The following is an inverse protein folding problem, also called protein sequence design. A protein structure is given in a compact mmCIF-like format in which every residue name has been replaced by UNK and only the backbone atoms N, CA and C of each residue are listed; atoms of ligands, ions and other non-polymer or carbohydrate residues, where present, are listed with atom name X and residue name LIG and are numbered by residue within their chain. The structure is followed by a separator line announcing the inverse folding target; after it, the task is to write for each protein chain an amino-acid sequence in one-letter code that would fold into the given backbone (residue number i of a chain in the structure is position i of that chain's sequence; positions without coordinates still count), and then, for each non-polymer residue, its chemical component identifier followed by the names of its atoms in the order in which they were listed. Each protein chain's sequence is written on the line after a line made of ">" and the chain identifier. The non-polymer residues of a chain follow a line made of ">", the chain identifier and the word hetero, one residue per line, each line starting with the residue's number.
data_IF_733471460056
#
_entry.id   IF_733471460056
#
_cell.length_a   1.000
_cell.length_b   1.000
_cell.length_c   1.000
_cell.angle_alpha   90.00
_cell.angle_beta   90.00
_cell.angle_gamma   90.00
#
_symmetry.space_group_name_H-M   'P 1'
#
loop_
_entity.id
_entity.type
_entity.pdbx_description
1 polymer ?
#
# COMPACT_ATOMS: atom_id res chain seq x y z
N UNK A 1 23.66 33.82 -10.38
CA UNK A 1 23.44 33.12 -9.15
C UNK A 1 22.77 32.28 -9.28
N UNK A 2 23.50 31.39 -8.59
CA UNK A 2 23.15 29.39 -8.84
C UNK A 2 22.16 28.93 -8.68
N UNK A 3 21.68 28.33 -9.45
CA UNK A 3 20.67 27.25 -9.73
C UNK A 3 20.87 26.25 -8.77
N UNK A 4 21.24 26.21 -7.46
CA UNK A 4 21.42 24.99 -6.10
C UNK A 4 20.48 25.46 -5.35
N UNK A 5 19.31 24.46 -4.94
CA UNK A 5 18.48 24.39 -4.38
C UNK A 5 17.21 23.69 -4.77
N UNK A 6 16.83 23.52 -5.59
CA UNK A 6 15.33 22.55 -6.27
C UNK A 6 15.86 21.17 -6.44
N UNK A 7 15.25 20.07 -6.08
CA UNK A 7 15.42 19.05 -6.25
C UNK A 7 13.93 17.81 -6.51
N UNK A 8 14.45 17.23 -7.62
CA UNK A 8 12.57 16.33 -7.80
C UNK A 8 12.44 15.79 -6.53
N UNK A 9 11.52 15.73 -6.04
CA UNK A 9 11.00 15.10 -4.79
C UNK A 9 10.03 14.15 -5.45
N UNK A 10 10.21 13.10 -4.78
CA UNK A 10 9.15 11.52 -5.17
C UNK A 10 8.34 11.18 -3.84
N UNK A 11 7.20 11.71 -3.51
CA UNK A 11 6.45 11.10 -2.24
C UNK A 11 4.88 10.42 -3.01
N UNK A 12 4.63 9.43 -1.51
CA UNK A 12 3.03 9.26 -1.94
C UNK A 12 2.22 9.70 -0.92
N UNK A 13 0.85 9.86 -2.18
CA UNK A 13 -0.26 10.37 -1.28
C UNK A 13 -1.52 9.65 -1.29
N UNK A 14 -1.37 8.57 0.45
CA UNK A 14 -2.76 7.51 0.20
C UNK A 14 -4.11 8.41 0.68
N UNK A 15 -4.86 8.29 -0.01
CA UNK A 15 -6.21 8.37 -0.12
C UNK A 15 -7.61 7.55 -0.19
N UNK A 16 -8.63 7.47 0.69
CA UNK A 16 -9.76 6.73 0.94
C UNK A 16 -10.58 6.58 -0.37
N UNK A 17 -10.58 5.56 -1.31
CA UNK A 17 -11.95 5.66 -2.24
C UNK A 17 -13.10 5.30 -1.71
N UNK A 18 -13.73 6.15 -2.26
CA UNK A 18 -15.72 5.89 -1.99
C UNK A 18 -16.18 4.62 -3.25
N UNK A 19 -16.03 3.53 -3.11
CA UNK A 19 -16.93 2.81 -3.98
C UNK A 19 -17.91 1.97 -3.71
N UNK A 20 -18.71 2.08 -4.46
CA UNK A 20 -19.77 1.00 -4.63
C UNK A 20 -19.30 -0.23 -4.13
N UNK A 21 -20.61 -1.22 -3.56
CA UNK A 21 -20.58 -2.56 -3.49
C UNK A 21 -19.65 -3.40 -4.92
N UNK A 22 -20.62 -3.13 -6.27
CA UNK A 22 -20.54 -3.72 -7.77
C UNK A 22 -18.74 -2.70 -7.73
N UNK A 23 -18.42 -1.93 -7.48
CA UNK A 23 -17.46 -1.30 -7.88
C UNK A 23 -15.93 -1.93 -7.18
N UNK A 24 -16.13 -2.48 -5.67
CA UNK A 24 -15.66 -2.62 -4.82
C UNK A 24 -15.15 -4.21 -4.96
N UNK A 25 -16.09 -4.81 -5.57
CA UNK A 25 -16.26 -6.44 -6.01
C UNK A 25 -15.04 -6.36 -7.58
N UNK A 26 -15.24 -5.61 -8.34
CA UNK A 26 -14.45 -4.89 -9.73
C UNK A 26 -12.95 -5.18 -9.40
N UNK A 27 -12.26 -4.41 -8.16
CA UNK A 27 -11.53 -3.75 -7.45
C UNK A 27 -10.93 -5.42 -7.08
N UNK A 28 -11.75 -5.77 -6.39
CA UNK A 28 -11.21 -6.91 -5.67
C UNK A 28 -10.88 -8.31 -7.07
N UNK A 29 -11.71 -8.27 -8.32
CA UNK A 29 -11.19 -8.88 -9.10
C UNK A 29 -9.81 -8.56 -9.71
N UNK A 30 -9.86 -7.54 -9.91
CA UNK A 30 -8.41 -6.98 -10.59
C UNK A 30 -7.30 -7.17 -9.44
N UNK A 31 -7.54 -7.35 -8.05
CA UNK A 31 -6.47 -7.76 -7.43
C UNK A 31 -5.94 -9.44 -7.50
N UNK A 32 -7.16 -10.01 -7.23
CA UNK A 32 -7.01 -11.55 -7.35
C UNK A 32 -5.91 -11.75 -8.55
N UNK A 33 -6.45 -10.75 -9.49
CA UNK A 33 -5.94 -11.32 -11.34
C UNK A 33 -4.32 -11.28 -10.99
N UNK A 34 -3.97 -9.73 -10.56
CA UNK A 34 -2.94 -9.14 -10.47
C UNK A 34 -1.71 -10.35 -9.16
N UNK A 35 -2.32 -10.86 -8.53
CA UNK A 35 -1.39 -11.74 -7.54
C UNK A 35 -1.72 -13.31 -8.20
N UNK A 36 -2.21 -13.84 -9.10
CA UNK A 36 -2.52 -14.68 -9.61
C UNK A 36 -1.21 -14.62 -10.55
N UNK A 37 -1.60 -13.81 -11.23
CA UNK A 37 -0.39 -13.04 -12.21
C UNK A 37 0.96 -13.20 -12.01
N UNK A 38 1.47 -12.90 -10.72
CA UNK A 38 2.56 -12.79 -9.98
C UNK A 38 2.80 -14.68 -9.39
N UNK A 39 1.52 -15.24 -9.29
CA UNK A 39 1.92 -16.79 -8.94
C UNK A 39 2.32 -17.43 -9.80
N UNK A 40 1.74 -16.99 -11.15
CA UNK A 40 1.99 -17.57 -12.63
C UNK A 40 3.18 -17.36 -13.52
N UNK A 41 3.93 -16.34 -12.96
CA UNK A 41 5.35 -15.42 -13.32
C UNK A 41 6.35 -16.00 -12.54
N UNK A 42 5.55 -16.50 -11.07
CA UNK A 42 6.93 -17.17 -10.08
C UNK A 42 7.07 -18.54 -10.42
N UNK A 43 6.14 -19.29 -11.04
CA UNK A 43 6.08 -20.78 -11.35
C UNK A 43 6.44 -21.13 -12.35
N UNK A 44 6.47 -20.17 -13.69
CA UNK A 44 7.08 -19.80 -14.86
C UNK A 44 8.38 -19.79 -14.71
N UNK A 45 8.90 -18.91 -14.15
CA UNK A 45 10.51 -18.79 -13.60
C UNK A 45 10.87 -19.60 -13.05
N UNK A 46 10.54 -20.26 -12.38
CA UNK A 46 11.11 -21.50 -11.22
C UNK A 46 11.26 -22.51 -12.58
N UNK A 47 10.33 -22.93 -13.74
CA UNK A 47 10.58 -23.98 -14.27
C UNK A 47 10.96 -23.95 -15.59
N UNK A 48 11.14 -22.83 -16.09
CA UNK A 48 12.28 -22.30 -16.84
C UNK A 48 13.93 -21.90 -16.86
N UNK A 49 14.78 -22.69 -17.93
CA UNK A 49 15.87 -22.51 -17.82
C UNK A 49 16.31 -21.56 -17.54
N UNK A 50 17.55 -21.26 -16.90
CA UNK A 50 18.16 -19.76 -16.39
C UNK A 50 18.18 -18.98 -17.83
N UNK A 51 18.82 -19.17 -18.69
CA UNK A 51 18.68 -18.51 -20.02
C UNK A 51 17.62 -17.62 -20.75
N UNK A 52 16.24 -18.59 -20.64
CA UNK A 52 15.57 -18.11 -20.66
C UNK A 52 14.01 -17.17 -19.68
N UNK A 53 15.18 -17.04 -18.19
CA UNK A 53 14.19 -15.97 -17.40
C UNK A 53 14.90 -14.57 -17.88
N UNK A 54 14.41 -14.27 -19.03
CA UNK A 54 14.51 -12.63 -19.68
C UNK A 54 13.10 -12.04 -19.16
N UNK A 55 13.37 -10.72 -19.14
CA UNK A 55 12.06 -9.79 -19.16
C UNK A 55 11.24 -9.94 -20.66
N UNK A 56 11.68 -10.10 -21.67
CA UNK A 56 11.10 -10.26 -22.85
C UNK A 56 10.19 -11.93 -22.86
N UNK A 57 10.85 -12.89 -23.03
CA UNK A 57 10.04 -13.69 -22.35
C UNK A 57 9.04 -14.09 -21.66
N UNK A 58 8.69 -13.40 -20.28
CA UNK A 58 8.11 -13.71 -19.58
C UNK A 58 6.68 -12.63 -19.75
N UNK A 59 7.09 -11.71 -20.11
CA UNK A 59 6.21 -10.61 -21.04
C UNK A 59 5.69 -11.45 -22.12
N UNK A 60 6.29 -12.14 -23.33
CA UNK A 60 5.44 -12.82 -24.50
C UNK A 60 4.70 -14.02 -23.61
N UNK A 61 5.39 -14.38 -22.47
CA UNK A 61 4.04 -15.30 -21.55
C UNK A 61 3.30 -14.56 -20.83
N UNK A 62 3.33 -13.64 -20.32
CA UNK A 62 2.05 -12.83 -19.55
C UNK A 62 1.01 -12.46 -20.97
N UNK A 63 1.31 -12.22 -22.33
CA UNK A 63 0.29 -11.60 -23.53
C UNK A 63 -0.26 -13.16 -23.92
N UNK A 64 0.31 -14.19 -23.86
CA UNK A 64 -0.09 -15.42 -24.19
C UNK A 64 -1.37 -15.86 -23.01
N UNK A 65 -0.84 -16.12 -21.94
CA UNK A 65 -1.54 -16.23 -20.53
C UNK A 65 -3.06 -15.55 -21.17
N UNK A 66 -3.16 -14.20 -21.10
CA UNK A 66 -3.74 -12.95 -20.80
C UNK A 66 -5.06 -13.37 -22.19
N UNK A 67 -4.41 -14.34 -23.52
CA UNK A 67 -5.66 -14.83 -24.04
C UNK A 67 -6.32 -16.01 -23.88
N UNK A 68 -5.33 -16.84 -23.52
CA UNK A 68 -5.72 -18.05 -23.10
C UNK A 68 -6.62 -18.27 -21.81
N UNK A 69 -6.06 -17.67 -20.82
CA UNK A 69 -7.15 -16.98 -19.48
C UNK A 69 -8.14 -16.15 -19.23
N UNK A 70 -9.27 -15.86 -19.70
CA UNK A 70 -10.08 -15.21 -19.38
C UNK A 70 -10.29 -14.44 -18.10
N UNK A 71 -10.04 -14.92 -16.68
CA UNK A 71 -10.04 -14.44 -15.98
C UNK A 71 -8.54 -13.42 -15.45
N UNK A 72 -7.75 -13.49 -16.70
CA UNK A 72 -6.05 -12.79 -16.08
C UNK A 72 -6.83 -11.03 -17.42
N UNK A 73 -8.08 -11.67 -18.06
CA UNK A 73 -7.93 -10.17 -18.90
C UNK A 73 -8.36 -9.10 -18.25
N UNK A 74 -9.16 -9.49 -16.78
CA UNK A 74 -9.77 -8.80 -15.99
C UNK A 74 -8.74 -7.40 -15.44
N UNK A 75 -7.41 -7.60 -15.63
CA UNK A 75 -6.61 -7.23 -15.16
C UNK A 75 -6.27 -6.26 -16.38
N UNK A 76 -5.88 -4.93 -16.49
CA UNK A 76 -5.58 -3.86 -16.81
C UNK A 76 -4.19 -4.23 -17.77
N UNK A 77 -3.75 -4.38 -19.09
CA UNK A 77 -2.53 -4.83 -19.63
C UNK A 77 -1.25 -3.94 -19.19
N UNK A 78 -1.27 -2.37 -18.58
CA UNK A 78 -0.41 -2.16 -17.81
C UNK A 78 -0.38 -2.70 -16.50
N UNK A 79 -1.11 -2.62 -15.98
CA UNK A 79 -1.18 -3.23 -14.62
C UNK A 79 -0.36 -4.59 -14.27
N UNK A 80 -0.97 -5.21 -15.47
CA UNK A 80 -0.34 -6.69 -15.69
C UNK A 80 1.03 -6.77 -16.04
N UNK A 81 1.65 -5.69 -16.88
CA UNK A 81 3.08 -5.30 -17.05
C UNK A 81 3.73 -5.10 -16.12
N UNK A 82 3.17 -4.18 -14.76
CA UNK A 82 3.59 -3.31 -13.59
C UNK A 82 4.18 -4.40 -12.78
N UNK A 83 3.03 -5.79 -12.89
CA UNK A 83 3.56 -7.12 -11.63
C UNK A 83 4.65 -7.58 -12.21
N UNK A 84 4.76 -7.63 -13.85
CA UNK A 84 6.44 -8.55 -14.10
C UNK A 84 7.47 -7.81 -13.39
N UNK A 85 7.26 -6.01 -13.57
CA UNK A 85 8.28 -5.39 -13.52
C UNK A 85 8.54 -4.93 -11.97
N UNK A 86 7.70 -5.75 -10.93
CA UNK A 86 7.64 -5.45 -9.59
C UNK A 86 8.07 -6.90 -9.44
N UNK A 87 8.08 -7.87 -9.97
CA UNK A 87 8.56 -9.33 -9.83
C UNK A 87 10.05 -9.49 -10.00
N UNK A 88 10.54 -9.04 -11.35
CA UNK A 88 11.64 -8.64 -11.83
C UNK A 88 12.96 -8.12 -10.21
N UNK A 89 11.73 -6.68 -10.28
CA UNK A 89 12.81 -5.95 -9.39
C UNK A 89 12.94 -7.01 -7.81
N UNK A 90 11.62 -7.97 -7.65
CA UNK A 90 12.41 -8.60 -6.54
C UNK A 90 13.18 -9.66 -6.49
N UNK A 91 13.44 -10.23 -7.26
CA UNK A 91 14.83 -10.41 -7.78
C UNK A 91 16.25 -9.69 -7.86
N UNK A 92 16.12 -8.59 -8.34
CA UNK A 92 16.98 -7.60 -8.55
C UNK A 92 17.78 -7.55 -7.24
N UNK A 93 16.62 -7.20 -6.28
CA UNK A 93 16.88 -6.91 -4.86
C UNK A 93 17.28 -7.93 -4.05
N UNK A 94 16.83 -9.39 -4.21
CA UNK A 94 17.81 -10.42 -4.01
C UNK A 94 18.86 -10.87 -4.25
N UNK A 95 19.39 -10.74 -5.50
CA UNK A 95 20.48 -10.60 -5.86
C UNK A 95 21.31 -9.93 -5.79
N UNK A 96 21.12 -8.28 -4.68
CA UNK A 96 21.76 -7.44 -4.38
C UNK A 96 21.64 -7.64 -2.60
N UNK A 97 21.41 -8.87 -2.22
CA UNK A 97 21.42 -8.70 -0.71
C UNK A 97 20.56 -7.96 0.01
N UNK A 98 19.45 -7.39 -0.48
CA UNK A 98 18.43 -6.29 0.19
C UNK A 98 17.27 -6.95 0.50
N UNK A 99 17.18 -8.17 0.32
CA UNK A 99 15.74 -9.08 0.79
C UNK A 99 15.55 -10.48 0.41
N UNK A 100 14.85 -11.43 1.08
CA UNK A 100 14.67 -12.70 0.74
C UNK A 100 14.61 -12.65 -1.03
N UNK A 101 14.82 -14.39 -2.02
CA UNK A 101 14.00 -14.62 -2.52
C UNK A 101 12.88 -14.08 -2.99
N UNK A 102 11.78 -13.62 -4.08
CA UNK A 102 10.69 -14.05 -4.49
C UNK A 102 9.75 -14.97 -4.22
N UNK A 103 8.79 -15.44 -3.43
CA UNK A 103 7.82 -15.72 -3.06
C UNK A 103 6.20 -16.16 -3.97
N UNK A 104 5.65 -16.89 -3.74
CA UNK A 104 4.20 -17.34 -4.07
C UNK A 104 3.72 -16.18 -3.16
N UNK A 105 2.21 -15.73 -3.63
CA UNK A 105 1.57 -14.90 -3.08
C UNK A 105 0.34 -15.32 -2.33
N UNK A 106 -0.01 -15.77 -0.85
CA UNK A 106 -1.36 -16.22 -0.77
C UNK A 106 -2.56 -15.28 -0.64
N UNK A 107 -3.53 -15.97 -0.81
CA UNK A 107 -4.54 -14.88 -1.34
C UNK A 107 -5.16 -14.37 0.11
N UNK A 108 -5.53 -14.47 1.14
CA UNK A 108 -5.43 -14.30 2.12
C UNK A 108 -4.05 -13.80 3.72
N UNK A 109 -3.29 -13.50 3.23
CA UNK A 109 -2.02 -12.72 3.54
C UNK A 109 -1.53 -11.99 2.87
N UNK A 110 -1.42 -11.88 1.67
CA UNK A 110 -0.59 -11.08 0.67
C UNK A 110 -2.20 -9.38 1.03
N UNK A 111 -1.41 -8.59 0.68
CA UNK A 111 -1.75 -7.06 0.26
C UNK A 111 -2.59 -7.20 -1.04
N UNK A 112 -3.91 -6.88 -0.86
CA UNK A 112 -4.54 -6.81 -2.49
C UNK A 112 -4.41 -5.33 -2.86
N UNK A 113 -3.55 -5.54 -4.19
CA UNK A 113 -3.23 -4.49 -4.94
C UNK A 113 -3.42 -4.33 -6.26
N UNK A 114 -3.37 -3.20 -7.19
CA UNK A 114 -3.22 -3.09 -8.31
C UNK A 114 -2.45 -1.97 -8.69
N UNK A 115 -1.54 -2.11 -9.58
CA UNK A 115 -1.01 -0.71 -10.14
C UNK A 115 -1.60 -0.16 -11.27
N UNK A 116 -1.59 1.21 -11.57
CA UNK A 116 -1.81 2.03 -12.38
C UNK A 116 -0.75 2.97 -12.43
N UNK A 117 -0.10 2.51 -14.07
CA UNK A 117 1.70 3.23 -13.70
C UNK A 117 1.51 5.06 -14.60
N UNK A 118 0.59 5.08 -14.88
CA UNK A 118 0.09 6.11 -16.07
C UNK A 118 -0.68 6.94 -15.26
N UNK A 119 -0.07 8.46 -14.60
CA UNK A 119 -0.71 9.00 -13.78
C UNK A 119 -2.03 10.07 -14.74
N UNK A 120 -1.95 10.06 -16.16
CA UNK A 120 -2.44 10.54 -17.07
C UNK A 120 -3.89 9.75 -17.44
N UNK A 121 -4.00 8.44 -17.25
CA UNK A 121 -5.35 7.14 -17.20
C UNK A 121 -5.72 7.48 -15.93
N UNK A 122 -5.15 8.35 -15.22
CA UNK A 122 -6.15 8.68 -13.56
C UNK A 122 -7.09 9.82 -13.99
N UNK A 123 -7.34 10.73 -14.87
CA UNK A 123 -8.03 12.00 -14.93
C UNK A 123 -8.72 12.57 -13.80
N UNK A 124 -7.65 12.95 -12.80
CA UNK A 124 -8.15 13.25 -11.40
C UNK A 124 -8.58 14.60 -11.45
N UNK A 125 -9.97 14.63 -11.16
CA UNK A 125 -10.63 16.31 -10.89
C UNK A 125 -10.38 16.43 -9.57
N UNK A 126 -10.81 17.62 -9.20
CA UNK A 126 -11.36 18.17 -7.90
C UNK A 126 -12.92 18.38 -7.83
N UNK A 127 -13.65 17.47 -7.16
CA UNK A 127 -15.04 17.92 -7.04
C UNK A 127 -15.66 19.51 -6.46
N UNK A 128 -14.83 19.27 -5.08
CA UNK A 128 -15.21 20.21 -4.21
C UNK A 128 -14.06 19.87 -2.89
N UNK A 129 -14.20 20.82 -2.00
CA UNK A 129 -13.04 20.76 -0.75
C UNK A 129 -12.69 19.75 -0.18
N UNK A 130 -13.35 18.35 0.03
CA UNK A 130 -13.69 17.23 0.93
C UNK A 130 -13.32 15.58 -0.31
N UNK A 131 -13.61 15.97 -1.69
CA UNK A 131 -14.00 15.17 -2.78
C UNK A 131 -13.41 15.45 -3.93
N UNK A 132 -12.58 14.28 -4.51
CA UNK A 132 -11.89 14.14 -5.91
C UNK A 132 -12.71 13.07 -6.72
N UNK A 133 -12.44 12.97 -8.09
CA UNK A 133 -12.91 11.70 -8.79
C UNK A 133 -11.77 11.36 -9.44
N UNK A 134 -11.48 10.07 -9.61
CA UNK A 134 -9.61 9.43 -10.70
C UNK A 134 -10.99 8.65 -11.46
N UNK A 135 -10.28 8.14 -12.65
CA UNK A 135 -11.18 7.73 -13.60
C UNK A 135 -9.84 6.20 -13.52
N UNK A 136 -10.41 5.20 -13.02
CA UNK A 136 -9.58 3.55 -12.77
C UNK A 136 -10.10 2.67 -13.89
N UNK A 137 -8.69 2.29 -14.65
CA UNK A 137 -8.98 1.41 -15.92
C UNK A 137 -10.05 0.21 -15.38
N UNK A 138 -10.85 -0.13 -16.64
CA UNK A 138 -12.14 -1.08 -16.34
C UNK A 138 -12.72 -1.38 -15.08
N UNK A 139 -12.63 -0.40 -13.59
CA UNK A 139 -13.29 -0.03 -12.83
C UNK A 139 -14.04 0.96 -13.45
N UNK A 140 -14.08 2.49 -13.51
CA UNK A 140 -14.74 3.01 -14.07
C UNK A 140 -14.36 4.49 -12.96
N UNK A 141 -15.18 5.46 -13.34
CA UNK A 141 -14.59 6.78 -12.40
C UNK A 141 -15.32 7.15 -10.99
N UNK A 142 -14.57 6.88 -9.83
CA UNK A 142 -14.96 6.93 -8.56
C UNK A 142 -14.30 8.29 -7.55
N UNK A 143 -15.14 8.07 -6.59
CA UNK A 143 -14.74 9.58 -5.28
C UNK A 143 -13.68 8.93 -4.56
N UNK A 144 -12.90 9.83 -4.35
CA UNK A 144 -12.16 9.63 -3.51
C UNK A 144 -11.78 10.60 -2.42
N UNK A 145 -11.28 10.75 -0.97
CA UNK A 145 -11.43 12.04 -0.12
C UNK A 145 -10.19 12.61 -0.60
N UNK A 146 -10.31 13.82 -0.93
CA UNK A 146 -9.69 14.91 -1.21
C UNK A 146 -9.13 15.38 0.54
N UNK A 147 -7.58 14.96 0.86
CA UNK A 147 -7.04 15.39 2.29
C UNK A 147 -6.08 15.62 1.60
N UNK A 148 -5.25 15.93 0.75
CA UNK A 148 -3.99 16.44 0.44
C UNK A 148 -3.97 17.25 -0.45
N UNK A 149 -3.39 18.66 -0.80
CA UNK A 149 -3.75 19.40 -2.21
C UNK A 149 -2.71 17.92 -3.50
N UNK A 150 -3.14 18.36 -4.61
CA UNK A 150 -2.58 17.43 -5.42
C UNK A 150 -2.32 18.14 -6.92
N UNK A 151 -0.57 18.06 -7.37
CA UNK A 151 -0.49 18.16 -8.67
C UNK A 151 -1.85 18.33 -9.48
N UNK A 152 -2.87 18.72 -9.96
CA UNK A 152 -3.28 18.18 -10.93
C UNK A 152 -4.02 19.37 -12.05
N UNK A 153 -4.80 19.80 -12.86
CA UNK A 153 -5.10 20.65 -13.45
C UNK A 153 -4.16 21.45 -13.56
N UNK A 154 -4.39 23.01 -13.84
CA UNK A 154 -3.51 24.19 -14.36
C UNK A 154 -2.70 24.14 -13.30
N UNK A 155 -2.19 22.93 -11.99
CA UNK A 155 -0.88 22.78 -11.14
C UNK A 155 -0.05 21.91 -11.64
N UNK A 156 -0.21 20.87 -12.28
CA UNK A 156 0.23 20.07 -13.28
C UNK A 156 1.11 20.66 -14.22
N UNK A 157 2.56 19.50 -14.49
CA UNK A 157 3.15 20.27 -15.03
C UNK A 157 4.77 18.80 -15.43
N UNK A 158 5.94 19.25 -15.83
CA UNK A 158 6.66 18.49 -16.16
C UNK A 158 6.99 17.83 -14.76
N UNK A 159 7.51 19.05 -13.86
CA UNK A 159 8.47 19.07 -12.46
C UNK A 159 7.53 18.84 -11.25
N UNK A 160 6.06 19.17 -11.59
CA UNK A 160 4.65 18.89 -10.67
C UNK A 160 3.83 17.93 -10.88
N UNK A 161 3.54 16.69 -10.97
CA UNK A 161 2.63 16.28 -11.50
C UNK A 161 2.63 14.82 -10.91
N UNK A 162 1.36 14.01 -11.01
CA UNK A 162 1.08 12.40 -10.51
C UNK A 162 1.63 11.66 -11.77
N UNK A 163 2.43 10.27 -11.58
CA UNK A 163 2.73 9.82 -12.14
C UNK A 163 2.09 8.75 -12.13
N UNK A 164 1.69 8.40 -11.81
CA UNK A 164 0.67 7.09 -11.66
C UNK A 164 0.18 7.06 -10.12
N UNK A 165 -0.35 5.94 -9.41
CA UNK A 165 -1.08 5.13 -8.68
C UNK A 165 -1.02 4.04 -8.33
N UNK A 166 -1.28 3.58 -7.13
CA UNK A 166 -1.80 2.24 -6.73
C UNK A 166 -2.61 2.16 -5.80
N UNK A 167 -4.02 1.10 -6.59
CA UNK A 167 -4.88 0.97 -5.55
C UNK A 167 -4.39 -0.12 -4.67
N UNK A 168 -5.10 0.09 -3.10
CA UNK A 168 -4.21 -0.50 -1.79
C UNK A 168 -5.70 -1.33 -1.19
N UNK A 169 -6.05 -2.34 -0.93
CA UNK A 169 -6.98 -2.76 0.06
C UNK A 169 -6.30 -2.62 1.44
N UNK A 170 -7.01 -2.04 2.58
CA UNK A 170 -7.11 -2.31 3.73
C UNK A 170 -8.56 -3.04 4.47
N UNK A 171 -8.58 -2.45 5.83
CA UNK A 171 -9.30 -3.13 6.54
C UNK A 171 -10.50 -2.12 6.63
N UNK A 172 -9.91 -0.61 6.13
CA UNK A 172 -11.28 -0.07 5.77
C UNK A 172 -11.64 0.14 4.14
N UNK A 173 -11.60 -0.40 3.63
CA UNK A 173 -11.52 -1.12 2.20
C UNK A 173 -10.50 -0.70 1.04
N UNK A 174 -10.95 -0.38 0.20
CA UNK A 174 -10.00 0.48 -1.16
C UNK A 174 -9.40 1.86 -0.50
N UNK A 175 -8.51 2.32 -1.03
CA UNK A 175 -7.49 3.46 -0.99
C UNK A 175 -7.12 3.31 -2.55
N UNK A 176 -6.47 4.54 -2.59
CA UNK A 176 -5.64 5.23 -4.17
C UNK A 176 -4.28 6.02 -3.54
N UNK A 177 -3.36 5.26 -2.96
CA UNK A 177 -2.18 6.18 -3.38
C UNK A 177 -1.55 6.44 -4.95
N UNK A 178 -1.24 7.49 -4.73
CA UNK A 178 -1.16 8.53 -5.87
C UNK A 178 0.77 8.74 -5.79
N UNK A 179 1.23 8.49 -6.77
CA UNK A 179 3.03 8.95 -6.94
C UNK A 179 3.10 9.93 -7.15
N UNK A 180 3.80 10.91 -6.56
CA UNK A 180 4.08 12.55 -6.53
C UNK A 180 4.94 12.87 -6.94
N UNK A 181 4.94 13.58 -8.10
CA UNK A 181 6.37 14.30 -8.29
C UNK A 181 6.79 15.65 -8.37
N UNK A 182 7.03 16.24 -7.49
CA UNK A 182 7.04 17.88 -6.97
C UNK A 182 8.79 18.30 -7.46
N UNK A 183 9.16 19.11 -7.79
CA UNK A 183 10.14 20.15 -7.67
C UNK A 183 10.46 20.84 -6.68
N UNK A 184 11.10 20.05 -5.51
CA UNK A 184 10.86 21.45 -4.20
C UNK A 184 12.45 21.92 -3.85
N UNK A 185 12.24 23.05 -2.89
CA UNK A 185 13.39 23.60 -2.52
C UNK A 185 14.10 22.56 -1.65
N UNK A 186 15.68 22.10 -1.88
CA UNK A 186 16.22 21.14 -0.64
C UNK A 186 15.92 21.70 0.81
N UNK A 187 15.39 21.52 1.72
CA UNK A 187 15.01 21.95 3.05
C UNK A 187 16.39 21.81 3.81
N UNK A 188 16.33 23.41 4.26
CA UNK A 188 17.34 23.85 4.77
C UNK A 188 17.90 23.02 6.10
N UNK A 189 19.02 22.87 6.67
CA UNK A 189 19.25 22.04 8.09
C UNK A 189 18.29 23.15 8.97
N UNK A 190 17.43 22.42 9.88
CA UNK A 190 16.68 23.45 10.87
C UNK A 190 17.58 24.16 11.90
N UNK A 191 17.39 25.15 12.58
CA UNK A 191 18.30 25.88 13.08
C UNK A 191 17.93 25.80 14.69
N UNK A 192 17.51 24.79 14.47
CA UNK A 192 17.02 23.91 15.99
C UNK A 192 17.88 23.40 16.87
N UNK A 193 18.40 22.75 18.14
CA UNK A 193 19.24 22.36 18.83
C UNK A 193 19.72 20.94 18.00
N UNK A 194 20.73 20.20 18.38
CA UNK A 194 21.02 19.09 17.27
C UNK A 194 21.27 17.93 18.55
N UNK A 195 20.03 17.29 18.36
CA UNK A 195 20.09 15.52 19.22
C UNK A 195 20.23 14.76 18.76
N UNK A 196 20.42 13.41 19.63
CA UNK A 196 20.99 12.03 19.14
C UNK A 196 19.31 11.65 19.50
N UNK A 197 19.33 10.27 18.51
CA UNK A 197 17.59 9.84 18.79
C UNK A 197 18.39 8.14 19.00
N UNK A 198 18.11 7.96 20.09
CA UNK A 198 17.95 6.51 20.57
C UNK A 198 16.51 5.71 20.42
N UNK A 199 16.34 4.51 19.96
CA UNK A 199 15.15 4.09 19.99
C UNK A 199 15.09 2.68 20.75
N UNK A 200 14.12 2.83 21.87
CA UNK A 200 13.85 1.63 22.49
C UNK A 200 11.99 0.95 22.65
N UNK A 201 12.26 0.20 23.45
CA UNK A 201 11.15 -0.76 23.42
C UNK A 201 10.56 0.20 24.48
N UNK A 202 11.26 0.00 25.73
CA UNK A 202 10.42 0.61 26.96
C UNK A 202 9.59 2.40 26.87
N UNK A 203 11.21 3.00 26.54
CA UNK A 203 10.69 4.59 26.12
C UNK A 203 11.05 4.25 24.59
N UNK A 204 10.16 4.27 24.11
CA UNK A 204 9.90 4.69 22.26
C UNK A 204 11.06 5.03 21.60
N UNK A 205 11.50 6.27 21.54
CA UNK A 205 11.98 7.39 21.85
C UNK A 205 12.90 7.96 22.63
N UNK A 206 14.23 8.01 22.68
CA UNK A 206 14.52 9.15 23.79
C UNK A 206 15.58 9.57 23.14
N UNK A 207 15.62 11.34 23.70
CA UNK A 207 16.50 12.32 22.89
C UNK A 207 17.79 12.60 23.78
N UNK A 208 18.99 13.24 23.39
CA UNK A 208 19.95 13.21 23.97
C UNK A 208 19.64 14.12 25.00
N UNK A 209 19.09 15.36 24.94
CA UNK A 209 18.87 16.48 25.75
C UNK A 209 17.50 16.36 27.07
N UNK A 210 17.52 15.02 26.98
CA UNK A 210 16.52 14.28 27.97
C UNK A 210 15.26 14.07 27.60
N UNK A 211 14.85 14.45 26.29
CA UNK A 211 13.43 14.94 26.54
C UNK A 211 12.87 12.80 25.60
N UNK A 212 11.77 12.89 25.84
CA UNK A 212 11.59 11.38 25.54
C UNK A 212 10.17 11.51 25.11
N UNK A 213 9.76 10.53 23.90
CA UNK A 213 8.30 10.11 22.94
C UNK A 213 7.70 9.38 23.72
N UNK A 214 6.65 9.30 24.14
CA UNK A 214 6.08 7.85 24.57
C UNK A 214 4.79 7.56 24.06
N UNK A 215 3.99 6.68 24.06
CA UNK A 215 2.15 6.57 23.47
C UNK A 215 1.72 5.85 24.81
N UNK A 216 0.42 6.01 24.97
CA UNK A 216 -0.24 4.94 25.93
C UNK A 216 -0.68 3.82 25.08
N UNK A 217 -1.35 2.99 25.41
CA UNK A 217 -2.19 2.12 24.95
C UNK A 217 -3.17 2.31 23.65
N UNK A 218 -2.51 1.73 22.62
CA UNK A 218 -3.15 1.53 21.22
C UNK A 218 -4.46 1.25 20.99
N UNK A 219 -5.43 0.32 22.13
CA UNK A 219 -6.84 -0.07 22.40
C UNK A 219 -7.44 0.77 23.59
N UNK A 220 -8.60 1.03 23.81
CA UNK A 220 -8.99 1.48 25.24
C UNK A 220 -9.28 0.26 25.86
N UNK A 221 -9.57 -0.17 27.15
CA UNK A 221 -9.70 -1.06 28.00
C UNK A 221 -11.15 -1.63 27.36
N UNK A 222 -11.78 -1.39 26.99
CA UNK A 222 -13.28 -1.39 26.22
C UNK A 222 -13.08 -2.47 25.02
N UNK A 223 -12.09 -1.86 23.54
CA UNK A 223 -11.80 -2.18 22.56
C UNK A 223 -10.79 -3.54 23.44
N UNK A 224 -9.69 -3.55 24.41
CA UNK A 224 -8.77 -4.76 24.48
C UNK A 224 -9.84 -5.77 24.91
N UNK A 225 -11.11 -5.58 26.15
CA UNK A 225 -11.82 -6.34 26.71
C UNK A 225 -12.68 -7.38 25.02
N UNK A 226 -13.05 -6.78 24.28
CA UNK A 226 -13.88 -6.56 23.10
C UNK A 226 -12.83 -7.66 22.30
N UNK A 227 -11.55 -7.01 21.97
CA UNK A 227 -10.39 -7.79 21.25
C UNK A 227 -10.78 -9.34 21.72
N UNK A 228 -10.38 -9.45 23.09
CA UNK A 228 -10.12 -10.48 23.91
C UNK A 228 -10.95 -11.43 23.94
N UNK A 229 -13.15 -10.99 24.22
CA UNK A 229 -13.79 -11.69 23.74
C UNK A 229 -14.15 -12.38 22.63
N UNK A 230 -13.59 -11.45 21.06
CA UNK A 230 -13.71 -12.19 19.83
C UNK A 230 -12.61 -13.30 19.79
N UNK A 231 -11.13 -13.28 20.44
CA UNK A 231 -10.57 -13.71 20.24
C UNK A 231 -10.94 -15.50 20.71
N UNK A 232 -10.96 -15.31 22.07
CA UNK A 232 -12.03 -16.42 22.90
C UNK A 232 -13.01 -17.03 21.94
N UNK A 233 -14.02 -16.44 21.67
CA UNK A 233 -15.28 -16.95 20.92
C UNK A 233 -14.60 -17.69 19.47
N UNK A 234 -13.22 -16.78 18.96
CA UNK A 234 -12.85 -17.32 17.57
C UNK A 234 -11.67 -19.19 18.10
N UNK A 235 -11.45 -19.11 18.82
CA UNK A 235 -11.01 -20.08 19.17
C UNK A 235 -11.75 -21.01 19.97
N UNK A 236 -13.39 -20.84 20.73
CA UNK A 236 -13.87 -21.92 20.58
C UNK A 236 -14.41 -22.25 19.50
N UNK A 237 -14.88 -21.64 18.59
CA UNK A 237 -15.17 -21.75 17.19
C UNK A 237 -14.51 -23.08 16.53
N UNK A 238 -13.07 -22.70 16.09
CA UNK A 238 -11.86 -23.56 15.58
C UNK A 238 -11.90 -25.01 16.29
N UNK A 239 -12.17 -25.00 17.63
CA UNK A 239 -12.12 -26.14 18.59
C UNK A 239 -13.07 -27.71 18.09
N UNK A 240 -14.09 -26.89 18.03
CA UNK A 240 -15.60 -27.69 16.87
C UNK A 240 -15.12 -27.65 15.95
N UNK A 241 -14.46 -27.38 15.06
CA UNK A 241 -14.23 -28.01 13.51
C UNK A 241 -13.28 -28.79 13.46
N UNK A 242 -13.67 -29.80 12.40
CA UNK A 242 -13.01 -30.96 11.64
C UNK A 242 -11.77 -30.28 10.57
N UNK A 243 -10.79 -30.79 10.55
CA UNK A 243 -10.17 -30.51 9.76
C UNK A 243 -10.01 -30.98 8.55
N UNK A 244 -9.86 -29.25 7.10
CA UNK A 244 -10.63 -29.11 5.64
C UNK A 244 -11.38 -28.77 5.71
N UNK A 245 -12.56 -28.43 6.84
CA UNK A 245 -13.77 -28.02 6.66
C UNK A 245 -14.26 -26.41 6.67
N UNK A 246 -14.58 -26.23 5.81
CA UNK A 246 -14.68 -24.68 5.06
C UNK A 246 -14.49 -23.54 6.66
N UNK A 247 -14.46 -23.30 6.48
CA UNK A 247 -14.33 -21.95 7.59
C UNK A 247 -16.16 -20.86 7.70
N UNK A 248 -16.66 -21.78 9.02
CA UNK A 248 -18.18 -21.00 8.40
C UNK A 248 -18.19 -19.60 8.41
N UNK A 249 -18.98 -18.83 7.83
CA UNK A 249 -19.54 -17.51 7.54
C UNK A 249 -19.70 -16.48 8.72
N UNK A 250 -19.41 -17.09 9.74
CA UNK A 250 -19.79 -16.77 12.08
C UNK A 250 -18.52 -16.31 12.21
N UNK A 251 -17.46 -17.51 11.78
CA UNK A 251 -16.34 -17.65 12.22
C UNK A 251 -15.87 -16.95 11.53
N UNK A 252 -15.79 -16.36 10.37
CA UNK A 252 -15.17 -15.42 9.29
C UNK A 252 -15.82 -13.68 9.77
N UNK A 253 -16.80 -13.86 10.21
CA UNK A 253 -17.06 -12.49 10.45
C UNK A 253 -16.03 -12.16 12.24
N UNK A 254 -16.35 -12.89 12.53
CA UNK A 254 -15.54 -12.63 14.20
C UNK A 254 -13.88 -12.33 13.62
N UNK A 255 -13.57 -12.74 12.61
CA UNK A 255 -11.98 -12.40 12.09
C UNK A 255 -11.86 -11.23 11.25
N UNK A 256 -13.34 -11.12 10.77
CA UNK A 256 -13.60 -9.62 10.26
C UNK A 256 -13.16 -8.54 11.58
N UNK A 257 -13.49 -8.74 12.53
CA UNK A 257 -14.02 -7.60 13.55
C UNK A 257 -12.59 -7.62 14.75
N UNK A 258 -12.12 -8.53 14.62
CA UNK A 258 -10.85 -9.04 15.16
C UNK A 258 -9.10 -7.97 14.48
N UNK A 259 -9.80 -8.65 12.91
CA UNK A 259 -8.65 -7.33 11.86
C UNK A 259 -9.19 -5.95 12.10
N UNK A 260 -10.42 -5.90 12.27
CA UNK A 260 -10.55 -4.60 12.73
C UNK A 260 -10.08 -3.61 13.69
N UNK A 261 -10.17 -4.32 15.02
CA UNK A 261 -9.90 -3.52 15.95
C UNK A 261 -7.84 -3.80 16.66
N UNK A 262 -8.04 -4.93 15.29
CA UNK A 262 -5.92 -4.82 15.40
C UNK A 262 -5.70 -3.66 14.41
N UNK A 263 -6.51 -3.38 13.19
CA UNK A 263 -6.06 -2.41 12.35
C UNK A 263 -6.40 -0.71 12.64
N UNK A 264 -7.06 -0.87 13.44
CA UNK A 264 -7.43 0.59 14.41
C UNK A 264 -6.29 0.63 15.48
N UNK A 265 -6.40 -0.10 15.80
CA UNK A 265 -4.48 -0.11 17.30
C UNK A 265 -3.51 0.50 16.21
N UNK A 266 -3.02 -0.14 14.73
CA UNK A 266 -2.53 0.03 13.68
C UNK A 266 -2.48 1.03 13.71
N UNK A 267 -3.53 1.85 13.02
CA UNK A 267 -3.55 3.27 12.71
C UNK A 267 -3.41 4.54 13.79
N UNK A 268 -3.47 3.99 15.01
CA UNK A 268 -3.29 5.11 16.20
C UNK A 268 -1.89 5.32 16.35
N UNK A 269 -1.37 3.83 15.93
CA UNK A 269 0.47 3.43 16.01
C UNK A 269 1.07 4.40 15.20
N UNK A 270 0.72 4.37 13.64
CA UNK A 270 1.33 4.96 12.56
C UNK A 270 0.82 6.47 13.15
N UNK A 271 -0.57 7.02 13.72
CA UNK A 271 -0.92 8.47 13.82
C UNK A 271 0.11 8.90 14.50
N UNK A 272 0.71 8.33 15.46
CA UNK A 272 1.91 8.62 17.03
C UNK A 272 3.19 8.95 16.03
N UNK A 273 3.37 7.83 15.48
CA UNK A 273 4.56 8.09 14.91
C UNK A 273 4.89 9.15 13.31
N UNK A 274 3.49 9.26 13.04
CA UNK A 274 3.73 10.79 12.11
C UNK A 274 3.88 12.00 12.44
N UNK A 275 3.10 12.18 13.70
CA UNK A 275 2.81 13.05 14.46
C UNK A 275 4.39 13.44 15.57
N UNK A 276 4.52 12.73 16.03
CA UNK A 276 6.25 12.20 16.85
C UNK A 276 7.38 12.91 15.79
N UNK A 277 7.40 12.16 14.55
CA UNK A 277 8.31 12.48 13.66
C UNK A 277 8.33 14.06 13.02
N UNK A 278 7.48 14.52 12.91
CA UNK A 278 6.58 15.93 12.60
C UNK A 278 7.18 16.66 13.98
N UNK A 279 6.86 16.63 15.16
CA UNK A 279 7.31 17.58 15.87
C UNK A 279 8.85 17.43 15.99
N UNK A 280 9.23 16.55 16.32
CA UNK A 280 11.44 16.36 16.36
C UNK A 280 11.43 16.86 15.03
N UNK A 281 11.13 16.65 13.51
CA UNK A 281 11.57 17.94 12.48
C UNK A 281 11.27 19.24 12.26
N UNK A 282 10.57 19.65 13.09
CA UNK A 282 10.39 21.27 13.63
C UNK A 282 10.89 21.34 14.84
N UNK A 283 11.30 20.82 15.61
CA UNK A 283 12.60 21.10 16.60
C UNK A 283 13.62 21.09 16.60
N UNK A 284 14.12 20.50 16.08
CA UNK A 284 15.46 19.93 16.37
C UNK A 284 16.14 19.97 14.62
N UNK A 285 17.46 20.05 14.95
CA UNK A 285 18.65 19.78 13.84
C UNK A 285 19.31 18.44 14.30
N UNK A 286 18.22 17.39 13.22
CA UNK A 286 18.49 16.21 12.77
C UNK A 286 18.70 15.64 11.79
#
# INVERSE_FOLDING_TARGET
>A
MSERGLETRQFGHRARLALSPALAVKADEQAHAARTMWNLLHAWWQMMPKEKRTLADADAAIRQARRDVDFLTVLPAQAAQAVLKTYFQAWKNCWAGRADAPNFKARFRSTLTVDVPQGRDLNIVRVHRRWGMASLPKIGRVRFRWTKELPVGKQAGEENRITGARLVKDTLGWHIAFRVQTLERVPEAHQGPQVGIDVGITVPLALSDGETYEHGQWLTSREQARLLGLEQRAAQRKKHRKPGERTSRRLHHTYDQIAGLRAKAKRRALDWQHKTTTDIARTYSV
#
